data_IF_327762741863
#
_entry.id   IF_327762741863
#
_cell.length_a   1.000
_cell.length_b   1.000
_cell.length_c   1.000
_cell.angle_alpha   90.00
_cell.angle_beta   90.00
_cell.angle_gamma   90.00
#
_symmetry.space_group_name_H-M   'P 1'
#
loop_
_entity.id
_entity.type
_entity.pdbx_description
1 polymer ?
#
# COMPACT_ATOMS: atom_id res chain seq x y z
N UNK A 1 -33.69 -9.88 14.97
CA UNK A 1 -33.41 -11.21 13.88
C UNK A 1 -32.50 -10.24 12.90
N UNK A 2 -31.53 -9.85 12.80
CA UNK A 2 -31.03 -9.59 11.25
C UNK A 2 -31.24 -9.94 10.61
N UNK A 3 -31.78 -9.98 9.50
CA UNK A 3 -31.96 -10.75 8.54
C UNK A 3 -30.39 -10.62 7.07
N UNK A 4 -29.48 -11.21 7.19
CA UNK A 4 -28.78 -11.35 6.26
C UNK A 4 -28.67 -11.09 5.20
N UNK A 5 -28.36 -10.04 4.60
CA UNK A 5 -28.26 -9.45 3.30
C UNK A 5 -28.17 -10.60 2.40
N UNK A 6 -28.85 -10.91 1.03
CA UNK A 6 -28.82 -12.05 0.25
C UNK A 6 -27.82 -12.06 -0.23
N UNK A 7 -27.48 -13.20 -0.58
CA UNK A 7 -26.14 -13.50 -1.35
C UNK A 7 -26.22 -13.36 -2.92
N UNK A 8 -26.20 -12.01 -2.81
CA UNK A 8 -25.97 -11.18 -4.65
C UNK A 8 -24.47 -11.77 -5.15
N UNK A 9 -24.00 -12.69 -6.23
CA UNK A 9 -23.19 -13.01 -6.64
C UNK A 9 -22.66 -11.43 -6.95
N UNK A 10 -21.86 -10.66 -6.37
CA UNK A 10 -20.67 -9.46 -6.43
C UNK A 10 -19.99 -9.85 -7.90
N UNK A 11 -20.53 -9.34 -8.86
CA UNK A 11 -20.00 -9.45 -9.91
C UNK A 11 -18.26 -8.93 -9.95
N UNK A 12 -17.50 -9.38 -10.60
CA UNK A 12 -16.03 -9.65 -10.87
C UNK A 12 -15.76 -8.20 -11.21
N UNK A 13 -16.89 -7.24 -11.85
CA UNK A 13 -16.11 -5.56 -11.70
C UNK A 13 -16.81 -4.44 -11.06
N UNK A 14 -17.54 -4.80 -10.26
CA UNK A 14 -17.90 -4.23 -8.71
C UNK A 14 -16.75 -4.89 -7.80
N UNK A 15 -16.50 -5.87 -7.24
CA UNK A 15 -15.38 -6.06 -6.36
C UNK A 15 -13.95 -5.39 -7.28
N UNK A 16 -13.79 -5.44 -8.02
CA UNK A 16 -12.37 -4.39 -8.26
C UNK A 16 -12.48 -3.17 -7.72
N UNK A 17 -13.72 -2.67 -8.65
CA UNK A 17 -14.07 -1.19 -8.27
C UNK A 17 -14.04 -0.60 -6.67
N UNK A 18 -14.22 -2.08 -5.96
CA UNK A 18 -14.35 -1.40 -4.62
C UNK A 18 -12.95 -1.80 -4.45
N UNK A 19 -12.40 -3.13 -4.69
CA UNK A 19 -10.63 -2.97 -3.90
C UNK A 19 -10.29 -1.47 -4.70
N UNK A 20 -10.05 -1.17 -5.80
CA UNK A 20 -9.15 0.21 -6.15
C UNK A 20 -9.90 1.09 -5.46
N UNK A 21 -10.72 1.44 -4.66
CA UNK A 21 -11.48 2.56 -4.36
C UNK A 21 -11.35 2.56 -2.77
N UNK A 22 -10.94 0.96 -2.08
CA UNK A 22 -9.98 1.34 -0.87
C UNK A 22 -8.59 1.36 -0.86
N UNK A 23 -7.98 0.91 -2.33
CA UNK A 23 -6.95 1.37 -2.42
C UNK A 23 -6.25 2.73 -2.59
N UNK A 24 -6.93 3.86 -2.99
CA UNK A 24 -6.95 4.84 -3.32
C UNK A 24 -8.01 6.05 -2.76
N UNK A 25 -8.58 5.86 -1.98
CA UNK A 25 -9.36 6.25 -0.78
C UNK A 25 -9.94 5.77 0.43
N UNK A 26 -9.45 5.35 1.39
CA UNK A 26 -10.13 4.08 2.57
C UNK A 26 -10.48 5.09 3.11
N UNK A 27 -12.08 4.82 3.57
CA UNK A 27 -12.63 5.50 4.68
C UNK A 27 -13.37 4.82 5.93
N UNK A 28 -12.89 3.61 5.81
CA UNK A 28 -12.97 2.98 7.33
C UNK A 28 -12.10 2.00 7.39
N UNK A 29 -12.01 1.24 8.77
CA UNK A 29 -10.74 0.50 9.46
C UNK A 29 -10.93 -0.34 8.55
N UNK A 30 -11.98 -0.96 7.64
CA UNK A 30 -11.76 -2.70 7.18
C UNK A 30 -11.58 -1.85 5.81
N UNK A 31 -11.65 -0.60 4.94
CA UNK A 31 -10.35 0.01 4.09
C UNK A 31 -9.05 0.06 3.65
N UNK A 32 -8.81 0.37 5.32
CA UNK A 32 -7.81 0.74 5.35
C UNK A 32 -7.24 -0.68 5.55
N UNK A 33 -7.73 -1.80 5.94
CA UNK A 33 -6.84 -2.82 5.91
C UNK A 33 -6.37 -3.93 4.42
N UNK A 34 -7.49 -3.31 3.60
CA UNK A 34 -7.50 -3.20 2.11
C UNK A 34 -7.10 -2.87 1.21
N UNK A 35 -6.23 -1.68 2.05
CA UNK A 35 -5.29 -0.59 1.61
C UNK A 35 -4.05 -1.15 1.87
N UNK A 36 -3.79 -1.50 2.95
CA UNK A 36 -2.57 -1.85 3.17
C UNK A 36 -2.23 -3.37 2.64
N UNK A 37 -2.85 -4.44 2.20
CA UNK A 37 -3.24 -5.34 1.56
C UNK A 37 -2.41 -5.30 0.13
N UNK A 38 -3.25 -4.39 -0.60
CA UNK A 38 -3.24 -3.99 -1.63
C UNK A 38 -1.85 -3.21 -1.92
N UNK A 39 -1.01 -2.01 -1.23
CA UNK A 39 0.27 -1.27 -1.66
C UNK A 39 1.53 -2.04 -1.22
N UNK A 40 1.53 -2.76 -0.08
CA UNK A 40 2.34 -3.64 0.53
C UNK A 40 2.35 -4.61 -0.67
N UNK A 41 1.06 -5.62 -1.23
CA UNK A 41 0.96 -6.57 -1.81
C UNK A 41 1.70 -6.25 -3.27
N UNK A 42 1.35 -4.96 -3.83
CA UNK A 42 1.67 -4.90 -5.36
C UNK A 42 3.23 -4.36 -5.05
N UNK A 43 4.16 -3.61 -3.49
CA UNK A 43 4.99 -3.42 -3.55
C UNK A 43 6.15 -4.48 -4.04
N UNK A 44 5.51 -5.66 -3.32
CA UNK A 44 6.33 -6.76 -3.09
C UNK A 44 6.31 -7.48 -4.53
N UNK A 45 5.28 -7.67 -5.25
CA UNK A 45 5.03 -7.97 -6.69
C UNK A 45 5.63 -7.58 -7.22
N UNK A 46 5.91 -6.47 -7.65
CA UNK A 46 7.02 -5.59 -8.61
C UNK A 46 7.99 -5.73 -8.52
N UNK A 47 8.70 -6.11 -7.09
CA UNK A 47 10.07 -6.77 -6.67
C UNK A 47 10.20 -8.36 -6.95
N UNK A 48 9.28 -8.94 -6.85
CA UNK A 48 9.47 -10.40 -7.33
C UNK A 48 9.55 -10.74 -8.89
N UNK A 49 8.54 -9.74 -9.76
CA UNK A 49 8.60 -9.83 -11.09
C UNK A 49 9.83 -9.19 -11.64
N UNK A 50 10.65 -8.22 -10.91
CA UNK A 50 11.56 -7.81 -11.27
C UNK A 50 13.26 -9.03 -10.90
N UNK A 51 12.82 -9.41 -10.06
CA UNK A 51 13.59 -10.76 -9.46
C UNK A 51 13.53 -11.75 -10.43
N UNK A 52 12.69 -11.97 -10.72
CA UNK A 52 12.19 -13.31 -12.07
C UNK A 52 12.58 -12.70 -13.86
N UNK A 53 12.41 -11.21 -13.77
CA UNK A 53 13.38 -10.66 -14.92
C UNK A 53 14.47 -10.30 -15.34
N UNK A 54 15.26 -10.60 -13.53
CA UNK A 54 16.70 -9.72 -13.76
C UNK A 54 17.35 -11.40 -14.23
N UNK A 55 18.43 -11.02 -14.62
CA UNK A 55 19.57 -12.55 -14.87
C UNK A 55 20.93 -12.42 -13.69
N UNK A 56 20.72 -11.20 -12.84
CA UNK A 56 21.45 -11.07 -11.66
C UNK A 56 21.18 -11.38 -10.38
N UNK A 57 19.80 -11.42 -10.35
CA UNK A 57 19.18 -11.97 -8.83
C UNK A 57 18.76 -13.57 -9.05
N UNK A 58 19.31 -14.07 -7.63
CA UNK A 58 18.85 -15.62 -7.54
C UNK A 58 17.25 -15.73 -7.02
N UNK A 59 16.88 -16.68 -7.48
CA UNK A 59 14.90 -17.05 -7.60
C UNK A 59 14.95 -16.86 -6.16
N UNK A 60 13.65 -16.31 -6.08
CA UNK A 60 12.76 -16.67 -4.55
C UNK A 60 13.11 -17.63 -3.90
N UNK A 61 13.22 -17.97 -2.64
CA UNK A 61 13.38 -19.09 -1.84
C UNK A 61 12.94 -18.32 -0.04
N UNK A 62 11.83 -19.61 0.08
CA UNK A 62 11.40 -19.50 1.53
C UNK A 62 12.59 -19.90 2.55
N UNK A 63 13.57 -20.40 2.20
CA UNK A 63 14.43 -20.44 3.35
C UNK A 63 15.22 -19.14 3.69
N UNK A 64 14.87 -18.28 2.62
CA UNK A 64 15.49 -16.62 2.61
C UNK A 64 15.05 -15.86 3.21
N UNK A 65 13.36 -15.85 3.46
CA UNK A 65 12.43 -14.80 4.15
C UNK A 65 13.13 -14.04 5.22
N UNK A 66 13.86 -13.61 5.61
CA UNK A 66 14.57 -12.52 6.09
C UNK A 66 15.65 -11.73 5.34
N UNK A 67 16.08 -11.97 4.60
CA UNK A 67 15.95 -11.44 2.95
C UNK A 67 15.16 -10.08 2.56
N UNK A 68 14.07 -10.98 2.56
CA UNK A 68 13.04 -10.00 1.90
C UNK A 68 12.70 -9.24 2.97
N UNK A 69 12.77 -9.15 4.58
CA UNK A 69 11.96 -8.09 5.54
C UNK A 69 12.54 -6.93 5.25
N UNK A 70 13.99 -6.34 4.76
CA UNK A 70 13.93 -4.97 3.97
C UNK A 70 13.21 -4.21 3.02
N UNK A 71 12.64 -4.94 2.31
CA UNK A 71 11.94 -4.88 1.33
C UNK A 71 10.34 -4.85 2.11
N UNK A 72 9.92 -5.83 2.80
CA UNK A 72 8.51 -5.91 3.42
C UNK A 72 8.69 -4.28 4.46
N UNK A 73 9.46 -3.91 4.92
CA UNK A 73 10.04 -2.78 5.86
C UNK A 73 10.17 -1.83 4.73
N UNK A 74 10.04 -1.33 3.86
CA UNK A 74 9.94 -0.27 2.73
C UNK A 74 8.25 -0.04 1.84
N UNK A 75 8.13 -1.54 1.98
CA UNK A 75 6.58 -1.27 1.56
C UNK A 75 5.46 -0.79 2.45
N UNK A 76 6.33 -1.21 3.59
CA UNK A 76 5.02 -0.77 4.87
C UNK A 76 5.39 0.96 5.10
N UNK A 77 6.42 1.03 5.04
CA UNK A 77 7.04 2.95 5.06
C UNK A 77 6.08 3.59 3.50
N UNK A 78 6.60 3.17 2.90
CA UNK A 78 5.33 3.60 1.43
C UNK A 78 4.11 3.66 1.49
N UNK A 79 3.50 2.68 1.78
CA UNK A 79 1.94 2.55 2.43
C UNK A 79 1.50 3.59 3.09
N UNK A 80 2.17 3.33 4.15
CA UNK A 80 2.30 4.30 5.61
C UNK A 80 2.24 6.06 5.31
N UNK A 81 3.20 6.35 4.48
CA UNK A 81 3.75 7.37 3.87
C UNK A 81 2.13 7.99 2.86
N UNK A 82 1.90 7.18 2.16
CA UNK A 82 0.87 7.61 1.05
C UNK A 82 -0.65 7.29 2.00
N UNK A 83 -0.71 6.87 2.82
CA UNK A 83 -2.40 6.90 3.68
C UNK A 83 -1.71 8.27 4.47
N UNK A 84 -0.60 8.90 4.78
CA UNK A 84 -0.54 10.20 5.80
C UNK A 84 -1.04 10.96 4.46
N UNK A 85 -0.65 11.30 3.14
CA UNK A 85 -0.83 12.13 2.28
C UNK A 85 -2.34 12.04 1.89
N UNK A 86 -2.73 11.00 1.64
CA UNK A 86 -4.21 11.26 1.91
C UNK A 86 -4.88 11.47 2.76
N UNK A 87 -4.68 11.24 3.78
CA UNK A 87 -5.65 11.87 5.32
C UNK A 87 -5.28 13.66 4.93
N UNK A 88 -4.59 13.97 4.33
CA UNK A 88 -4.59 15.88 3.86
C UNK A 88 -5.92 15.98 2.93
N UNK A 89 -6.40 15.07 2.46
CA UNK A 89 -7.58 15.41 1.70
C UNK A 89 -8.91 14.88 2.05
N UNK A 90 -9.02 14.38 3.50
CA UNK A 90 -10.28 13.97 3.98
C UNK A 90 -10.45 15.44 4.79
N UNK A 91 -11.73 15.80 4.16
CA UNK A 91 -12.75 16.68 4.90
C UNK A 91 -12.74 16.86 6.45
N UNK A 92 -12.80 15.70 7.30
CA UNK A 92 -12.19 15.88 8.63
C UNK A 92 -10.93 16.25 9.43
N UNK A 93 -10.29 15.81 8.83
CA UNK A 93 -9.00 16.06 8.82
C UNK A 93 -8.47 17.32 8.41
N UNK A 94 -8.99 17.59 7.01
CA UNK A 94 -9.06 19.30 6.85
C UNK A 94 -9.33 19.72 7.91
N UNK A 95 -10.76 20.41 7.96
CA UNK A 95 -11.41 21.07 8.81
C UNK A 95 -11.37 21.46 10.45
N UNK A 96 -10.02 20.30 10.83
CA UNK A 96 -9.76 20.44 12.09
C UNK A 96 -8.35 20.53 12.12
N UNK A 97 -7.61 20.52 11.12
CA UNK A 97 -5.70 20.81 11.14
C UNK A 97 -5.35 21.65 9.63
N UNK A 98 -6.15 22.55 9.56
CA UNK A 98 -5.79 23.09 8.11
C UNK A 98 -4.40 23.13 8.66
N UNK A 99 -4.10 24.23 9.62
CA UNK A 99 -2.29 24.60 9.76
C UNK A 99 -1.30 23.33 10.07
N UNK A 100 -2.09 22.25 9.86
CA UNK A 100 -0.42 21.06 10.10
C UNK A 100 -0.45 20.14 8.56
N UNK A 101 -1.24 20.63 7.49
CA UNK A 101 -1.31 20.37 6.07
C UNK A 101 0.34 20.19 6.09
N UNK A 102 1.15 21.14 5.94
CA UNK A 102 3.11 21.36 5.89
C UNK A 102 3.19 19.75 6.68
N UNK A 103 3.01 19.83 7.81
CA UNK A 103 3.16 18.90 8.74
C UNK A 103 3.13 17.29 8.33
N UNK A 104 2.09 16.98 7.65
CA UNK A 104 1.82 15.39 6.77
C UNK A 104 2.02 15.61 5.65
N UNK A 105 2.51 16.82 4.95
CA UNK A 105 3.57 16.65 3.61
C UNK A 105 4.92 16.53 4.07
N UNK A 106 5.42 16.67 5.06
CA UNK A 106 6.82 16.28 5.69
C UNK A 106 6.93 15.26 5.99
N UNK A 107 6.05 14.57 6.78
CA UNK A 107 5.88 13.31 7.22
C UNK A 107 5.80 12.53 6.04
N UNK A 108 4.95 12.49 5.14
CA UNK A 108 4.51 11.65 4.07
C UNK A 108 5.76 11.68 3.03
N UNK A 109 6.00 12.68 2.19
CA UNK A 109 7.19 12.37 1.01
C UNK A 109 8.47 12.08 1.81
N UNK A 110 8.89 11.69 2.65
CA UNK A 110 10.44 11.25 2.60
C UNK A 110 10.19 9.69 2.44
N UNK A 111 9.05 9.49 3.16
CA UNK A 111 8.81 7.74 3.49
C UNK A 111 8.55 6.90 1.63
N UNK A 112 7.38 8.04 0.98
CA UNK A 112 8.09 7.65 -0.65
C UNK A 112 9.09 7.96 -1.70
N UNK A 113 9.81 9.07 -0.82
CA UNK A 113 10.66 9.11 -1.87
C UNK A 113 12.10 7.88 -1.26
N UNK A 114 12.41 7.58 -0.36
CA UNK A 114 12.88 6.85 0.18
C UNK A 114 12.65 5.08 -0.11
N UNK A 115 11.57 5.13 -0.06
CA UNK A 115 10.72 3.77 -0.75
C UNK A 115 11.17 3.44 -2.04
N UNK A 116 10.82 4.58 -2.84
CA UNK A 116 10.76 4.39 -4.08
C UNK A 116 11.67 4.39 -4.91
N UNK A 117 13.25 4.79 -3.88
CA UNK A 117 14.69 5.34 -4.53
C UNK A 117 15.06 3.34 -4.36
N UNK A 118 14.04 2.67 -3.53
CA UNK A 118 14.47 1.10 -3.28
C UNK A 118 13.47 0.16 -4.16
N UNK A 119 13.09 0.81 -5.35
CA UNK A 119 11.97 0.21 -6.17
C UNK A 119 13.38 0.09 -7.57
N UNK A 120 13.93 -0.21 -7.20
CA UNK A 120 15.76 -0.46 -8.55
C UNK A 120 15.49 -2.01 -7.96
N UNK A 121 15.91 -3.01 -9.61
CA UNK A 121 16.88 -4.43 -9.02
C UNK A 121 17.86 -4.12 -8.46
N UNK A 122 17.86 -5.17 -7.20
CA UNK A 122 19.49 -4.48 -6.30
C UNK A 122 19.93 -6.16 -7.05
N UNK A 123 21.00 -5.68 -8.09
CA UNK A 123 21.91 -7.04 -8.02
C UNK A 123 22.70 -6.87 -6.79
N UNK A 124 22.69 -7.63 -5.96
CA UNK A 124 23.50 -8.06 -4.91
C UNK A 124 24.98 -8.59 -5.48
#
# INVERSE_FOLDING_TARGET
METLPPSSSVEPVETLYYILQCAFNPSDAAAIKIFYFVWIGGYCLIHILWDASSKHTPAFEFGNLTKYAPTIYNATTLTSSVLVLIAIFNEHVRNYNNDFVVHYILAGLPGILVSAAQLKPKAE
#
